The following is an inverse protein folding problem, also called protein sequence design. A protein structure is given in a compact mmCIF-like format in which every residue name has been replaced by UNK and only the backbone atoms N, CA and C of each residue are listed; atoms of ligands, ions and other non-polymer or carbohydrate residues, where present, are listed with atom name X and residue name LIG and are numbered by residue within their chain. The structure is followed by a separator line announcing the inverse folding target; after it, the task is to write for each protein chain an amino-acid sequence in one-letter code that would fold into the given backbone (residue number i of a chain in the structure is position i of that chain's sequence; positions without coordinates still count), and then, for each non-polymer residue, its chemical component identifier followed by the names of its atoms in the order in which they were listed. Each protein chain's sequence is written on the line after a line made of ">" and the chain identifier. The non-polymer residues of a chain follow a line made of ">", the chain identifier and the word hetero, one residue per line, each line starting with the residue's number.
data_IF_445128395158
#
_entry.id   IF_445128395158
#
_cell.length_a   1.000
_cell.length_b   1.000
_cell.length_c   1.000
_cell.angle_alpha   90.00
_cell.angle_beta   90.00
_cell.angle_gamma   90.00
#
_symmetry.space_group_name_H-M   'P 1'
#
loop_
_entity.id
_entity.type
_entity.pdbx_description
1 polymer ?
#
# COMPACT_ATOMS: atom_id res chain seq x y z
N UNK A 1 -8.87 -3.91 -16.17
CA UNK A 1 -8.98 -3.09 -15.06
C UNK A 1 -7.75 -3.63 -13.41
N UNK A 2 -7.80 -4.83 -13.61
CA UNK A 2 -6.73 -5.52 -12.41
C UNK A 2 -5.05 -5.26 -12.32
N UNK A 3 -4.86 -5.06 -13.66
CA UNK A 3 -2.89 -4.53 -14.19
C UNK A 3 -2.84 -3.16 -13.52
N UNK A 4 -4.28 -1.97 -14.05
CA UNK A 4 -4.23 -0.83 -13.67
C UNK A 4 -4.11 -0.62 -12.24
N UNK A 5 -5.04 -1.41 -11.22
CA UNK A 5 -4.77 -1.41 -10.05
C UNK A 5 -3.94 -1.67 -9.56
N UNK A 6 -3.17 -2.98 -10.04
CA UNK A 6 -1.45 -3.34 -9.61
C UNK A 6 -0.63 -2.37 -9.61
N UNK A 7 -0.43 -2.10 -10.89
CA UNK A 7 0.30 -0.41 -11.11
C UNK A 7 -0.07 0.82 -10.29
N UNK A 8 -0.78 0.77 -9.71
CA UNK A 8 -1.93 1.69 -8.63
C UNK A 8 -0.92 1.28 -7.25
N UNK A 9 -1.12 0.30 -6.92
CA UNK A 9 -0.78 -0.20 -5.85
C UNK A 9 0.88 -0.04 -5.82
N UNK A 10 1.37 -0.47 -6.84
CA UNK A 10 3.26 -0.37 -7.12
C UNK A 10 3.25 1.07 -6.74
N UNK A 11 3.12 1.99 -7.19
CA UNK A 11 3.33 3.63 -7.54
C UNK A 11 3.06 3.95 -5.88
N UNK A 12 1.90 3.60 -4.98
CA UNK A 12 1.91 4.04 -3.57
C UNK A 12 2.79 3.33 -3.00
N UNK A 13 3.17 1.97 -3.11
CA UNK A 13 4.37 1.49 -2.38
C UNK A 13 5.61 2.25 -2.68
N UNK A 14 5.82 2.54 -3.67
CA UNK A 14 6.78 3.86 -4.40
C UNK A 14 7.06 4.53 -3.36
N UNK A 15 5.61 5.56 -3.59
CA UNK A 15 5.81 7.16 -2.85
C UNK A 15 6.23 7.14 -1.24
N UNK A 16 5.58 5.67 -0.77
CA UNK A 16 5.39 5.21 0.91
C UNK A 16 6.83 5.19 0.87
N UNK A 17 8.02 5.01 0.18
CA UNK A 17 9.57 5.16 0.77
C UNK A 17 9.80 6.47 0.98
N UNK A 18 9.12 7.82 0.41
CA UNK A 18 9.24 9.20 0.44
C UNK A 18 8.74 9.93 1.41
N UNK A 19 7.57 9.42 1.61
CA UNK A 19 6.56 10.19 2.52
C UNK A 19 5.88 9.38 3.17
N UNK A 20 6.28 9.39 4.92
CA UNK A 20 5.70 8.36 5.68
C UNK A 20 4.03 8.47 6.20
N UNK A 21 3.51 9.31 6.30
CA UNK A 21 2.25 10.09 6.30
C UNK A 21 1.02 9.17 5.50
N UNK A 22 0.08 8.45 6.01
CA UNK A 22 -0.69 7.96 5.44
C UNK A 22 -1.68 8.53 4.78
N UNK A 23 -2.36 9.79 5.70
CA UNK A 23 -3.02 10.55 5.06
C UNK A 23 -2.58 11.86 4.70
N UNK A 24 -1.73 12.26 4.67
CA UNK A 24 -0.77 13.16 3.63
C UNK A 24 -0.65 12.82 2.10
N UNK A 25 0.09 11.42 1.97
CA UNK A 25 -0.16 11.15 0.81
C UNK A 25 -1.57 10.65 0.11
N UNK A 26 -2.43 10.16 0.61
CA UNK A 26 -3.76 9.80 0.43
C UNK A 26 -4.51 11.05 -0.29
N UNK A 27 -4.43 12.33 0.58
CA UNK A 27 -4.39 13.31 -0.02
C UNK A 27 -4.30 14.12 -1.19
N UNK A 28 -2.96 13.27 -1.53
CA UNK A 28 -2.63 13.84 -2.98
C UNK A 28 -3.04 12.98 -3.94
N UNK A 29 -3.39 12.19 -3.56
CA UNK A 29 -3.24 10.90 -4.70
C UNK A 29 -5.06 10.65 -5.13
N UNK A 30 -6.06 11.21 -3.74
CA UNK A 30 -7.05 10.98 -3.45
C UNK A 30 -7.78 12.12 -4.78
N UNK A 31 -7.80 13.05 -5.47
CA UNK A 31 -8.30 14.18 -6.26
C UNK A 31 -7.92 13.79 -7.62
N UNK A 32 -6.79 13.32 -7.79
CA UNK A 32 -6.56 12.74 -9.32
C UNK A 32 -6.75 11.43 -9.21
N UNK A 33 -6.39 10.19 -8.77
CA UNK A 33 -6.89 9.26 -9.12
C UNK A 33 -7.92 8.78 -9.04
N UNK A 34 -9.15 9.10 -7.63
CA UNK A 34 -9.52 8.65 -7.55
C UNK A 34 -11.17 8.85 -8.71
N UNK A 35 -11.26 10.08 -9.11
CA UNK A 35 -12.11 9.94 -10.84
C UNK A 35 -11.71 10.03 -11.61
N UNK A 36 -10.09 9.50 -11.85
CA UNK A 36 -9.85 8.86 -12.90
C UNK A 36 -10.05 7.03 -13.23
N UNK A 37 -10.49 7.08 -12.05
CA UNK A 37 -10.52 5.27 -11.89
C UNK A 37 -11.75 5.10 -11.94
N UNK A 38 -12.96 6.39 -11.25
CA UNK A 38 -14.20 6.02 -11.76
C UNK A 38 -14.81 6.25 -13.16
N UNK A 39 -13.95 7.38 -13.82
CA UNK A 39 -14.40 7.14 -15.58
C UNK A 39 -14.15 5.98 -16.16
N UNK A 40 -13.37 5.18 -15.58
CA UNK A 40 -12.70 3.38 -16.13
C UNK A 40 -14.01 2.72 -15.08
N UNK A 41 -15.10 2.65 -14.69
CA UNK A 41 -16.25 1.81 -14.16
C UNK A 41 -15.63 1.57 -12.48
N UNK A 42 -13.96 2.33 -12.11
CA UNK A 42 -13.57 1.45 -10.67
C UNK A 42 -14.26 2.25 -9.30
N UNK A 43 -14.66 1.76 -8.36
CA UNK A 43 -15.22 2.31 -7.62
C UNK A 43 -14.20 3.42 -6.41
N UNK A 44 -15.33 4.51 -6.21
CA UNK A 44 -13.68 4.99 -4.87
C UNK A 44 -13.89 4.26 -4.54
N UNK A 45 -14.15 3.37 -3.19
CA UNK A 45 -13.70 2.52 -2.01
C UNK A 45 -12.83 1.45 -2.77
N UNK A 46 -12.73 0.53 -3.96
CA UNK A 46 -11.47 -0.33 -4.85
C UNK A 46 -10.55 0.69 -4.37
N UNK A 47 -10.39 2.01 -4.96
CA UNK A 47 -9.22 3.02 -5.11
C UNK A 47 -9.05 2.97 -3.93
N UNK A 48 -9.58 3.38 -2.96
CA UNK A 48 -8.71 3.50 -1.55
C UNK A 48 -8.50 1.76 -0.94
N UNK A 49 -9.03 1.26 -1.09
CA UNK A 49 -8.78 0.16 -1.00
C UNK A 49 -7.35 -0.45 -1.55
N UNK A 50 -6.85 -0.23 -2.73
CA UNK A 50 -5.73 -0.48 -3.37
C UNK A 50 -4.53 0.88 -2.89
N UNK A 51 -4.76 1.97 -2.51
CA UNK A 51 -3.89 2.59 -2.15
C UNK A 51 -3.60 2.19 -0.33
N UNK A 52 -4.40 1.93 0.54
CA UNK A 52 -4.22 1.19 1.92
C UNK A 52 -3.31 -0.24 1.68
N UNK A 53 -3.72 -0.93 0.40
CA UNK A 53 -2.75 -1.92 0.15
C UNK A 53 -1.32 -1.39 0.03
N UNK A 54 -0.91 -0.57 -0.67
CA UNK A 54 0.20 -0.22 -1.22
C UNK A 54 0.95 0.90 0.24
N UNK A 55 0.42 1.43 0.48
CA UNK A 55 0.88 2.35 1.58
C UNK A 55 1.08 1.54 2.96
N UNK A 56 0.45 0.50 3.49
CA UNK A 56 0.97 -0.61 4.59
C UNK A 56 2.16 -1.30 3.51
N UNK A 57 2.56 -2.12 3.04
CA UNK A 57 3.13 -3.07 2.52
C UNK A 57 4.75 -2.65 2.76
N UNK A 58 4.84 -1.46 2.48
CA UNK A 58 6.37 -0.64 2.48
C UNK A 58 6.83 -0.15 3.81
N UNK A 59 6.14 0.36 4.25
CA UNK A 59 5.99 0.86 5.76
C UNK A 59 7.14 0.57 6.17
N UNK A 60 7.33 -0.75 6.45
CA UNK A 60 8.60 -1.60 7.34
C UNK A 60 9.95 -1.33 6.90
N UNK A 61 9.84 -1.12 5.64
CA UNK A 61 11.21 -0.58 5.19
C UNK A 61 11.96 0.80 4.88
N UNK A 62 10.70 1.78 4.63
CA UNK A 62 11.06 3.38 4.83
C UNK A 62 11.87 3.98 5.88
N UNK A 63 12.93 4.06 5.67
CA UNK A 63 13.78 4.86 6.24
C UNK A 63 13.16 6.20 7.07
N UNK A 64 12.03 6.47 6.29
CA UNK A 64 11.29 7.78 6.73
C UNK A 64 10.21 7.68 7.78
N UNK A 65 9.89 6.34 8.13
CA UNK A 65 9.01 5.99 9.69
C UNK A 65 9.59 6.65 10.72
N UNK A 66 8.92 7.23 11.50
CA UNK A 66 9.22 7.57 12.60
C UNK A 66 10.01 6.47 13.68
N UNK A 67 9.22 5.20 13.53
CA UNK A 67 9.71 3.89 14.46
C UNK A 67 10.75 3.28 13.61
N UNK A 68 10.82 3.87 12.86
CA UNK A 68 12.27 2.94 12.20
C UNK A 68 13.50 3.09 13.17
N UNK A 69 13.76 4.38 13.88
CA UNK A 69 14.70 4.66 15.19
C UNK A 69 15.05 3.98 15.88
N UNK A 70 13.43 3.60 16.04
CA UNK A 70 13.63 3.05 17.61
C UNK A 70 13.40 1.26 17.37
N UNK A 71 12.77 1.06 16.39
CA UNK A 71 13.01 -0.56 15.52
C UNK A 71 14.65 -0.93 15.66
N UNK A 72 15.35 0.20 15.21
CA UNK A 72 16.81 -0.34 15.36
C UNK A 72 17.29 -0.35 16.20
N UNK A 73 17.13 0.53 17.30
CA UNK A 73 17.52 0.68 18.60
C UNK A 73 17.51 -0.55 19.04
N UNK A 74 16.33 -1.06 19.20
CA UNK A 74 15.94 -2.37 19.84
C UNK A 74 16.86 -3.65 19.18
N UNK A 75 16.74 -3.84 17.94
CA UNK A 75 17.86 -4.84 17.01
C UNK A 75 19.15 -4.71 17.72
N UNK A 76 19.63 -3.48 17.67
CA UNK A 76 21.22 -3.11 18.67
C UNK A 76 21.12 -3.93 19.58
N UNK A 77 20.26 -4.20 20.45
CA UNK A 77 20.55 -4.70 21.40
C UNK A 77 21.17 -6.36 21.71
N UNK A 78 20.46 -7.06 20.52
CA UNK A 78 20.53 -8.20 20.49
C UNK A 78 21.79 -8.49 19.16
N UNK A 79 21.81 -7.97 18.46
CA UNK A 79 22.97 -8.02 17.29
C UNK A 79 23.59 -6.65 16.83
N UNK A 80 24.71 -6.61 17.66
CA UNK A 80 25.57 -5.49 17.44
C UNK A 80 26.21 -5.33 16.46
N UNK A 81 26.74 -4.10 16.18
CA UNK A 81 26.72 -3.45 14.77
C UNK A 81 25.83 -3.09 13.70
N UNK A 82 24.43 -3.99 13.95
CA UNK A 82 23.04 -3.44 13.13
C UNK A 82 23.43 -2.06 12.58
N UNK A 83 22.78 -1.38 11.52
CA UNK A 83 22.43 -0.45 10.71
C UNK A 83 21.13 -0.44 10.40
N UNK A 84 20.83 0.70 9.94
CA UNK A 84 19.31 1.01 9.14
C UNK A 84 19.04 0.31 7.77
N UNK A 85 20.43 0.02 7.28
CA UNK A 85 20.25 -0.97 6.23
C UNK A 85 20.26 -2.42 6.61
N UNK A 86 20.39 -2.73 7.40
CA UNK A 86 20.31 -4.46 8.12
C UNK A 86 18.77 -4.35 8.46
N UNK A 87 18.04 -3.51 9.38
CA UNK A 87 16.89 -3.65 9.12
C UNK A 87 15.90 -4.01 7.77
N UNK A 88 16.26 -2.46 7.19
CA UNK A 88 15.43 -2.77 5.84
C UNK A 88 15.75 -4.20 4.70
N UNK A 89 17.18 -4.29 4.74
CA UNK A 89 17.33 -5.63 4.26
C UNK A 89 16.44 -6.73 4.56
N UNK A 90 16.51 -7.13 5.97
CA UNK A 90 15.97 -8.13 6.90
C UNK A 90 14.31 -8.23 6.80
N UNK A 91 13.91 -6.53 6.73
CA UNK A 91 12.66 -6.62 6.30
C UNK A 91 11.88 -6.75 4.80
N UNK A 92 13.03 -6.19 3.68
CA UNK A 92 12.35 -6.52 2.50
C UNK A 92 11.92 -8.16 1.52
N UNK A 93 12.49 -9.14 2.19
CA UNK A 93 11.49 -10.36 1.86
C UNK A 93 10.29 -10.28 2.36
N UNK A 94 10.06 -10.26 3.91
CA UNK A 94 8.86 -10.01 4.27
C UNK A 94 7.57 -8.89 3.63
N UNK A 95 8.45 -7.86 2.77
CA UNK A 95 7.44 -7.15 2.44
C UNK A 95 7.24 -6.94 0.65
N UNK A 96 8.12 -7.87 0.03
CA UNK A 96 8.01 -8.43 -0.98
C UNK A 96 6.44 -9.75 -1.16
N UNK A 97 7.08 -10.81 0.09
CA UNK A 97 5.90 -11.58 0.14
C UNK A 97 4.37 -10.66 0.75
N UNK A 98 4.49 -9.89 1.08
CA UNK A 98 3.23 -9.31 1.85
C UNK A 98 2.44 -8.90 0.72
N UNK A 99 3.15 -8.11 -0.40
CA UNK A 99 2.66 -7.27 -1.79
C UNK A 99 2.32 -7.97 -1.96
N UNK A 100 2.78 -9.50 -2.75
CA UNK A 100 2.49 -10.24 -3.76
C UNK A 100 0.94 -10.68 -3.11
N UNK A 101 1.09 -11.42 -1.56
CA UNK A 101 0.10 -11.99 -0.92
C UNK A 101 -1.17 -10.72 -0.90
N UNK A 102 -0.87 -9.65 -0.80
CA UNK A 102 -2.20 -8.50 -0.67
C UNK A 102 -2.82 -8.44 -1.91
N UNK A 103 -1.90 -8.20 -3.28
CA UNK A 103 -2.17 -7.74 -4.46
C UNK A 103 -2.62 -9.13 -4.73
N UNK A 104 -2.65 -10.44 -4.68
CA UNK A 104 -3.61 -12.11 -4.84
C UNK A 104 -4.55 -11.92 -4.32
N UNK A 105 -4.96 -11.17 -2.76
CA UNK A 105 -5.97 -11.07 -2.05
C UNK A 105 -6.78 -10.47 -2.68
N UNK A 106 -6.76 -9.03 -3.46
CA UNK A 106 -7.48 -8.01 -3.69
C UNK A 106 -7.92 -8.60 -5.28
N UNK A 107 -6.85 -9.18 -6.15
CA UNK A 107 -7.43 -9.99 -7.42
C UNK A 107 -8.64 -10.54 -6.92
N UNK A 108 -8.78 -11.58 -6.18
CA UNK A 108 -9.17 -12.71 -6.02
C UNK A 108 -11.04 -12.15 -5.72
N UNK A 109 -10.81 -11.01 -4.69
CA UNK A 109 -11.48 -10.45 -4.44
C UNK A 109 -13.02 -9.83 -4.88
N UNK A 110 -11.55 -9.27 -5.93
CA UNK A 110 -12.47 -8.29 -7.35
C UNK A 110 -13.23 -9.52 -8.35
N UNK A 111 -12.23 -10.95 -9.03
CA UNK A 111 -12.99 -12.05 -9.18
C UNK A 111 -14.20 -12.72 -8.75
N UNK A 112 -14.00 -12.58 -7.10
CA UNK A 112 -15.43 -13.45 -6.62
C UNK A 112 -16.79 -12.34 -6.40
N UNK A 113 -16.30 -10.82 -6.93
CA UNK A 113 -17.23 -9.90 -7.05
C UNK A 113 -18.35 -9.33 -5.46
N UNK A 114 -17.15 -9.50 -4.63
CA UNK A 114 -17.61 -9.31 -3.18
C UNK A 114 -17.45 -7.88 -3.37
N UNK A 115 -18.36 -7.54 -2.37
CA UNK A 115 -18.51 -6.15 -1.67
C UNK A 115 -17.13 -5.96 -0.81
N UNK A 116 -16.69 -4.52 -0.98
CA UNK A 116 -15.69 -4.48 0.00
C UNK A 116 -15.96 -3.94 1.25
N UNK A 117 -17.07 -3.99 1.84
CA UNK A 117 -17.95 -3.53 3.07
C UNK A 117 -19.46 -3.20 2.61
N UNK A 118 -20.20 -2.42 3.41
CA UNK A 118 -21.45 -2.11 3.55
C UNK A 118 -21.17 -0.97 3.19
N UNK A 119 -22.19 -0.76 0.97
CA UNK A 119 -22.42 -0.03 0.45
C UNK A 119 -20.95 0.24 -0.38
N UNK A 120 -19.74 -0.92 -0.07
CA UNK A 120 -18.32 -1.25 -0.71
C UNK A 120 -18.58 -1.80 -2.08
N UNK A 121 -19.08 -1.08 -3.11
CA UNK A 121 -19.68 -1.70 -4.20
C UNK A 121 -17.74 -1.77 -5.32
N UNK A 122 -17.94 -2.63 -5.84
CA UNK A 122 -16.64 -2.88 -6.80
C UNK A 122 -16.42 -2.04 -7.81
N UNK A 123 -17.47 -1.53 -8.59
CA UNK A 123 -18.02 -0.90 -9.58
C UNK A 123 -18.34 0.59 -9.81
N UNK A 124 -18.15 1.60 -10.22
CA UNK A 124 -19.10 2.89 -10.41
C UNK A 124 -19.69 2.91 -11.79
N UNK A 125 -20.85 3.28 -11.89
CA UNK A 125 -21.38 3.42 -13.20
C UNK A 125 -21.67 5.20 -13.04
N UNK A 126 -21.06 5.56 -14.04
CA UNK A 126 -21.05 7.31 -14.44
C UNK A 126 -22.84 7.61 -14.22
N UNK A 127 -23.01 8.87 -13.88
CA UNK A 127 -24.00 9.40 -14.11
C UNK A 127 -24.79 9.18 -15.50
#
# INVERSE_FOLDING_TARGET
>A
NSILLSCFILMAVFINLFIGSSSSKYAFFAPVFVPMLMQIGISPELTQVSYRIGDSVSNVITPMNPYMIIILMEVKKYVRGSGLGTVISMMLPYTIFFLISWVFLLLFWIEMGWPLGPGGFLTYQLP
#
